data_IF_984920296375
#
_entry.id   IF_984920296375
#
_cell.length_a   1.000
_cell.length_b   1.000
_cell.length_c   1.000
_cell.angle_alpha   90.00
_cell.angle_beta   90.00
_cell.angle_gamma   90.00
#
_symmetry.space_group_name_H-M   'P 1'
#
loop_
_entity.id
_entity.type
_entity.pdbx_description
1 polymer ?
#
# COMPACT_ATOMS: atom_id res chain seq x y z
N UNK A 1 34.56 -5.06 2.13
CA UNK A 1 34.10 -4.10 2.79
C UNK A 1 35.15 -3.04 2.33
N UNK A 2 36.06 -2.88 1.68
CA UNK A 2 36.64 -1.66 1.26
C UNK A 2 36.01 -0.62 0.32
N UNK A 3 35.55 -0.90 -0.58
CA UNK A 3 34.55 -0.18 -1.71
C UNK A 3 33.35 0.82 -1.18
N UNK A 4 32.96 0.12 -0.02
CA UNK A 4 31.73 0.91 0.89
C UNK A 4 32.76 2.14 1.85
N UNK A 5 33.22 1.63 2.35
CA UNK A 5 34.26 2.66 3.12
C UNK A 5 35.21 3.60 2.37
N UNK A 6 35.45 3.27 1.19
CA UNK A 6 35.77 4.37 0.21
C UNK A 6 34.79 5.80 -0.03
N UNK A 7 33.68 4.32 -0.18
CA UNK A 7 32.54 5.65 -0.86
C UNK A 7 32.26 6.52 -0.01
N UNK A 8 31.92 6.14 1.25
CA UNK A 8 31.84 7.10 2.51
C UNK A 8 32.57 8.49 2.28
N UNK A 9 33.42 7.84 2.41
CA UNK A 9 35.09 8.70 2.61
C UNK A 9 34.75 9.57 1.45
N UNK A 10 34.53 9.45 0.39
CA UNK A 10 35.02 10.39 -0.35
C UNK A 10 33.45 11.15 -0.79
N UNK A 11 32.19 10.71 -0.47
CA UNK A 11 30.82 11.45 -0.56
C UNK A 11 31.19 12.25 1.08
N UNK A 12 31.98 11.99 1.88
CA UNK A 12 32.11 12.89 3.13
C UNK A 12 32.64 14.28 2.36
N UNK A 13 33.23 13.91 2.29
CA UNK A 13 34.33 14.93 1.27
C UNK A 13 33.83 15.89 0.53
N UNK A 14 32.95 15.14 -0.56
CA UNK A 14 31.95 16.45 -1.67
C UNK A 14 31.21 16.82 -1.26
N UNK A 15 30.27 15.76 -0.63
CA UNK A 15 29.08 16.07 -0.42
C UNK A 15 28.58 15.81 1.18
N UNK A 16 28.60 16.84 2.18
CA UNK A 16 28.31 16.50 3.50
C UNK A 16 26.96 16.64 3.36
N UNK A 17 26.27 17.54 2.67
CA UNK A 17 24.76 16.83 2.86
C UNK A 17 24.13 15.72 2.87
N UNK A 18 24.82 15.15 1.75
CA UNK A 18 24.51 13.25 1.10
C UNK A 18 24.68 12.51 2.32
N UNK A 19 26.05 13.01 2.82
CA UNK A 19 27.07 12.20 3.97
C UNK A 19 25.85 12.20 5.24
N UNK A 20 25.24 13.18 5.52
CA UNK A 20 24.63 13.35 6.78
C UNK A 20 23.39 12.49 6.70
N UNK A 21 22.65 12.91 5.27
CA UNK A 21 21.91 11.84 5.02
C UNK A 21 21.82 10.05 4.77
N UNK A 22 22.88 9.69 4.83
CA UNK A 22 23.61 8.12 4.82
C UNK A 22 23.66 7.68 6.14
N UNK A 23 24.41 8.94 6.98
CA UNK A 23 24.46 8.83 8.71
C UNK A 23 22.65 8.81 9.16
N UNK A 24 21.94 9.32 9.27
CA UNK A 24 20.44 9.50 9.16
C UNK A 24 19.82 7.97 8.88
N UNK A 25 19.82 7.29 7.52
CA UNK A 25 19.17 6.12 7.31
C UNK A 25 19.98 5.32 8.33
N UNK A 26 21.19 5.69 9.01
CA UNK A 26 21.48 4.34 10.06
C UNK A 26 20.71 4.80 11.58
N UNK A 27 20.16 5.76 11.85
CA UNK A 27 19.59 5.59 13.18
C UNK A 27 17.95 5.25 13.28
N UNK A 28 17.53 4.79 14.34
CA UNK A 28 16.49 4.33 14.88
C UNK A 28 15.37 4.93 14.09
N UNK A 29 15.20 6.87 14.25
CA UNK A 29 14.44 7.61 13.98
C UNK A 29 14.12 7.37 12.68
N UNK A 30 15.31 7.09 11.34
CA UNK A 30 14.30 6.98 10.04
C UNK A 30 13.93 5.77 10.29
N UNK A 31 14.76 4.73 10.69
CA UNK A 31 13.94 3.04 10.85
C UNK A 31 12.41 3.25 11.65
N UNK A 32 12.07 4.20 12.14
CA UNK A 32 10.92 4.11 12.49
C UNK A 32 9.80 4.99 10.86
N UNK A 33 10.17 5.85 10.74
CA UNK A 33 9.72 6.52 9.93
C UNK A 33 9.77 6.01 8.83
N UNK A 34 10.47 4.92 8.27
CA UNK A 34 10.31 3.99 7.26
C UNK A 34 9.32 2.99 7.38
N UNK A 35 9.20 2.85 8.43
CA UNK A 35 8.06 1.52 8.94
C UNK A 35 6.76 2.56 8.82
N UNK A 36 6.75 3.37 9.43
CA UNK A 36 5.82 3.62 9.55
C UNK A 36 5.05 4.03 7.81
N UNK A 37 5.85 4.15 7.11
CA UNK A 37 5.72 4.92 5.42
C UNK A 37 5.36 3.51 4.99
N UNK A 38 6.11 2.50 4.91
CA UNK A 38 5.45 1.03 4.30
C UNK A 38 4.44 0.55 4.91
N UNK A 39 4.65 0.73 6.06
CA UNK A 39 2.73 0.42 6.45
C UNK A 39 1.60 1.15 5.68
N UNK A 40 1.96 2.74 5.64
CA UNK A 40 1.02 3.67 4.47
C UNK A 40 1.29 2.79 3.16
N UNK A 41 2.17 2.59 2.79
CA UNK A 41 1.98 2.70 1.30
C UNK A 41 1.45 1.37 1.04
N UNK A 42 2.14 0.34 1.91
CA UNK A 42 1.57 -1.39 1.55
C UNK A 42 0.66 -1.89 1.97
N UNK A 43 0.02 -1.20 3.13
CA UNK A 43 -0.89 -1.34 4.02
C UNK A 43 -0.61 -2.73 5.19
N UNK A 44 -2.09 -2.25 5.75
CA UNK A 44 -1.51 -3.69 7.47
C UNK A 44 -1.65 -4.69 7.03
N UNK A 45 -2.67 -5.00 5.90
CA UNK A 45 -2.83 -6.21 5.79
C UNK A 45 -1.61 -6.96 4.75
N UNK A 46 -1.22 -6.39 3.82
CA UNK A 46 0.04 -6.86 2.86
C UNK A 46 1.22 -7.37 3.99
N UNK A 47 1.25 -7.11 5.03
CA UNK A 47 2.32 -7.25 6.58
C UNK A 47 2.22 -8.41 7.48
N UNK A 48 0.35 -8.46 7.45
CA UNK A 48 0.03 -9.31 7.83
C UNK A 48 -0.32 -10.90 7.63
N UNK A 49 -0.42 -11.02 5.96
CA UNK A 49 -0.17 -11.48 5.21
C UNK A 49 0.97 -12.49 4.87
N UNK A 50 2.09 -11.53 4.90
CA UNK A 50 3.74 -12.37 4.85
C UNK A 50 3.63 -12.82 6.68
N UNK A 51 3.28 -11.96 7.49
CA UNK A 51 3.18 -13.30 8.44
C UNK A 51 2.87 -14.23 8.81
N UNK A 52 1.80 -14.81 8.36
CA UNK A 52 0.99 -16.11 7.78
C UNK A 52 1.78 -17.27 6.82
N UNK A 53 2.45 -16.33 5.79
CA UNK A 53 3.25 -16.50 5.33
C UNK A 53 4.74 -17.41 5.68
N UNK A 54 5.18 -16.27 6.76
CA UNK A 54 6.55 -16.93 7.69
C UNK A 54 6.10 -17.94 8.66
N UNK A 55 4.50 -17.76 9.02
CA UNK A 55 3.63 -18.99 10.28
C UNK A 55 4.02 -20.46 9.58
N UNK A 56 3.71 -20.21 8.14
CA UNK A 56 3.81 -21.53 7.48
C UNK A 56 5.10 -21.99 7.23
N UNK A 57 6.32 -21.33 6.89
CA UNK A 57 7.73 -21.70 6.60
C UNK A 57 8.80 -21.35 7.85
N UNK A 58 7.98 -21.48 8.84
CA UNK A 58 8.87 -21.16 10.38
C UNK A 58 9.86 -22.41 10.92
N UNK A 59 9.32 -23.69 10.40
CA UNK A 59 10.08 -24.72 10.62
C UNK A 59 11.01 -25.32 9.80
N UNK A 60 10.86 -24.29 8.65
CA UNK A 60 12.17 -23.97 7.57
C UNK A 60 13.79 -23.24 7.87
N UNK A 61 13.24 -22.64 8.53
CA UNK A 61 14.32 -21.24 9.09
C UNK A 61 15.59 -22.05 9.68
N UNK A 62 16.32 -21.91 9.24
CA UNK A 62 17.83 -22.38 9.20
C UNK A 62 18.18 -22.16 11.11
N UNK A 63 18.15 -21.35 11.55
CA UNK A 63 18.03 -21.23 12.80
C UNK A 63 17.30 -21.46 13.77
N UNK A 64 15.83 -21.49 13.39
CA UNK A 64 14.77 -22.33 13.78
C UNK A 64 15.24 -23.91 14.36
N UNK A 65 15.72 -23.76 13.49
CA UNK A 65 15.60 -25.32 13.23
C UNK A 65 17.24 -25.79 14.57
N UNK A 66 18.24 -25.09 14.40
CA UNK A 66 19.13 -25.13 15.27
C UNK A 66 18.63 -24.66 17.08
N UNK A 67 17.93 -24.08 16.88
CA UNK A 67 17.00 -23.78 18.34
C UNK A 67 15.98 -25.03 18.81
N UNK A 68 15.77 -26.16 17.75
CA UNK A 68 15.26 -26.98 18.51
C UNK A 68 13.39 -26.62 17.64
N UNK A 69 13.53 -26.21 16.88
CA UNK A 69 11.63 -25.63 16.55
C UNK A 69 11.12 -25.69 17.29
N UNK A 70 11.26 -24.00 17.82
CA UNK A 70 10.54 -23.80 18.45
C UNK A 70 8.89 -23.16 18.12
N UNK A 71 7.59 -23.26 18.65
CA UNK A 71 6.51 -22.52 18.16
C UNK A 71 6.42 -21.43 17.72
N UNK A 72 5.99 -21.10 16.42
CA UNK A 72 5.66 -19.64 16.02
C UNK A 72 5.62 -18.55 17.41
N UNK A 73 5.91 -17.70 17.65
CA UNK A 73 5.93 -16.81 18.84
C UNK A 73 4.43 -16.32 18.95
N UNK A 74 3.83 -15.73 17.50
CA UNK A 74 2.65 -15.06 18.05
C UNK A 74 1.31 -15.80 17.96
N UNK A 75 0.20 -16.01 18.48
CA UNK A 75 -0.56 -16.25 18.36
C UNK A 75 -1.88 -15.84 17.52
N UNK A 76 -2.24 -16.28 16.72
CA UNK A 76 -3.27 -15.56 15.34
C UNK A 76 -4.41 -16.91 15.87
N UNK A 77 -5.72 -15.89 16.02
CA UNK A 77 -6.70 -16.84 15.94
C UNK A 77 -7.44 -17.48 14.21
N UNK A 78 -8.01 -18.72 14.31
CA UNK A 78 -8.66 -19.05 12.95
C UNK A 78 -9.57 -17.70 12.49
N UNK A 79 -10.21 -16.80 13.44
CA UNK A 79 -10.92 -15.99 12.67
C UNK A 79 -10.37 -14.90 12.32
N UNK A 80 -9.13 -14.21 13.28
CA UNK A 80 -7.69 -12.97 12.45
C UNK A 80 -7.36 -13.46 11.30
N UNK A 81 -7.38 -14.66 11.14
CA UNK A 81 -6.82 -15.12 9.67
C UNK A 81 -7.52 -14.93 8.62
N UNK A 82 -8.73 -15.43 8.99
CA UNK A 82 -9.84 -15.48 7.63
C UNK A 82 -10.29 -13.87 7.64
N UNK A 83 -10.14 -13.13 8.44
CA UNK A 83 -9.99 -11.69 8.17
C UNK A 83 -8.91 -10.92 7.81
N UNK A 84 -8.22 -11.48 7.57
CA UNK A 84 -6.74 -11.24 7.44
C UNK A 84 -6.56 -11.02 5.64
N UNK A 85 -7.24 -12.68 5.30
CA UNK A 85 -7.14 -13.13 4.12
C UNK A 85 -8.47 -12.39 3.29
N UNK A 86 -9.55 -12.15 3.87
CA UNK A 86 -10.19 -11.14 3.08
C UNK A 86 -9.91 -9.70 2.76
N UNK A 87 -9.21 -8.98 3.94
CA UNK A 87 -9.01 -7.86 3.65
C UNK A 87 -7.47 -7.76 2.36
N UNK A 88 -7.07 -8.86 2.57
CA UNK A 88 -5.78 -8.70 1.47
C UNK A 88 -6.36 -8.95 0.16
N UNK A 89 -7.45 -9.69 0.25
CA UNK A 89 -8.34 -10.13 -1.58
C UNK A 89 -9.11 -8.70 -1.97
N UNK A 90 -9.73 -8.33 -0.73
CA UNK A 90 -10.34 -7.07 -0.93
C UNK A 90 -9.43 -5.71 -1.39
N UNK A 91 -7.85 -5.75 -0.38
CA UNK A 91 -7.34 -4.63 -1.08
C UNK A 91 -6.83 -4.79 -2.66
N UNK A 92 -5.99 -6.03 -2.73
CA UNK A 92 -5.75 -6.45 -4.27
C UNK A 92 -6.76 -6.35 -5.23
N UNK A 93 -8.06 -6.86 -4.79
CA UNK A 93 -9.33 -6.03 -5.99
C UNK A 93 -9.60 -4.18 -6.07
N UNK A 94 -9.40 -3.97 -4.72
CA UNK A 94 -9.77 -2.92 -4.91
C UNK A 94 -7.83 -1.87 -5.99
N UNK A 95 -7.19 -2.04 -5.74
CA UNK A 95 -6.23 -1.87 -6.85
C UNK A 95 -6.34 -2.23 -8.09
N UNK A 96 -6.07 -2.88 -8.27
CA UNK A 96 -7.02 -3.64 -9.47
C UNK A 96 -8.11 -2.82 -10.49
N UNK A 97 -8.93 -1.95 -9.62
CA UNK A 97 -10.05 -1.45 -10.27
C UNK A 97 -9.69 -0.60 -9.91
N UNK A 98 -8.49 0.28 -9.52
CA UNK A 98 -7.96 1.59 -9.43
C UNK A 98 -6.99 1.51 -10.42
N UNK A 99 -6.10 0.64 -10.86
CA UNK A 99 -5.45 0.46 -11.82
C UNK A 99 -6.36 0.83 -13.51
N UNK A 100 -7.47 0.44 -13.20
CA UNK A 100 -8.44 0.61 -14.78
C UNK A 100 -8.76 1.90 -14.39
N UNK A 101 -9.22 2.69 -13.38
CA UNK A 101 -9.42 4.08 -13.12
C UNK A 101 -8.69 5.07 -13.43
N UNK A 102 -7.01 4.71 -13.68
CA UNK A 102 -6.39 5.72 -14.10
C UNK A 102 -6.35 6.62 -15.55
N UNK A 103 -5.93 8.00 -15.08
CA UNK A 103 -5.94 8.95 -16.73
C UNK A 103 -5.15 9.32 -16.46
N UNK A 104 -4.35 9.76 -17.85
CA UNK A 104 -3.31 10.03 -17.32
C UNK A 104 -3.44 11.50 -17.46
N UNK A 105 -2.05 12.80 -16.77
CA UNK A 105 -2.73 14.00 -16.58
C UNK A 105 -3.16 14.64 -17.53
N UNK A 106 -2.53 14.50 -18.16
CA UNK A 106 -2.99 15.33 -19.83
C UNK A 106 -4.42 14.66 -20.44
N UNK A 107 -5.01 14.00 -20.11
CA UNK A 107 -6.20 13.36 -20.61
C UNK A 107 -7.45 13.79 -19.47
N UNK A 108 -6.86 14.14 -18.39
CA UNK A 108 -7.65 14.20 -16.90
C UNK A 108 -8.96 15.05 -17.29
N UNK A 109 -9.19 16.37 -17.87
CA UNK A 109 -9.94 17.25 -18.28
C UNK A 109 -10.78 17.01 -19.71
N UNK A 110 -10.33 15.51 -20.30
CA UNK A 110 -11.25 14.97 -21.36
C UNK A 110 -11.53 13.41 -20.62
N UNK A 111 -11.02 13.34 -19.72
CA UNK A 111 -11.97 11.74 -19.24
C UNK A 111 -13.22 12.86 -18.21
N UNK A 112 -13.04 13.66 -17.49
CA UNK A 112 -13.95 14.37 -16.49
C UNK A 112 -15.04 14.86 -17.01
N UNK A 113 -14.75 15.33 -18.85
CA UNK A 113 -15.94 15.54 -19.41
C UNK A 113 -16.94 14.72 -20.10
N UNK A 114 -15.52 13.14 -20.17
CA UNK A 114 -17.10 11.84 -20.69
C UNK A 114 -17.45 11.31 -18.94
N UNK A 115 -16.83 11.39 -18.01
CA UNK A 115 -17.71 11.15 -16.91
C UNK A 115 -19.12 12.32 -17.07
N UNK A 116 -18.75 13.25 -16.60
CA UNK A 116 -20.17 13.98 -16.59
C UNK A 116 -21.35 13.48 -18.32
N UNK A 117 -20.89 13.43 -19.49
CA UNK A 117 -21.84 13.02 -20.26
C UNK A 117 -22.47 11.40 -19.55
N UNK A 118 -21.45 10.26 -19.66
CA UNK A 118 -21.70 8.90 -18.89
C UNK A 118 -23.02 9.26 -17.68
N UNK A 119 -23.01 10.16 -16.63
CA UNK A 119 -23.48 10.56 -15.67
C UNK A 119 -24.60 11.38 -15.98
N UNK A 120 -25.03 12.15 -16.86
CA UNK A 120 -26.39 12.92 -17.61
C UNK A 120 -26.96 11.31 -18.29
N UNK A 121 -26.54 10.57 -19.33
CA UNK A 121 -26.89 9.52 -19.78
C UNK A 121 -27.82 8.61 -18.43
N UNK A 122 -26.77 8.24 -17.87
CA UNK A 122 -27.14 7.43 -16.80
C UNK A 122 -28.00 7.70 -15.72
N UNK A 123 -28.31 8.73 -15.78
CA UNK A 123 -29.22 9.67 -14.48
C UNK A 123 -31.00 9.74 -15.59
N UNK A 124 -30.49 10.18 -16.78
CA UNK A 124 -31.48 10.04 -17.57
C UNK A 124 -32.18 8.56 -18.11
N UNK A 125 -31.42 7.38 -18.07
CA UNK A 125 -32.09 6.05 -18.06
C UNK A 125 -32.37 5.47 -16.62
N UNK A 126 -31.51 6.13 -15.77
CA UNK A 126 -32.33 5.10 -14.80
C UNK A 126 -33.23 5.66 -13.38
N UNK A 127 -33.06 7.27 -13.22
CA UNK A 127 -33.92 7.77 -12.63
C UNK A 127 -35.56 7.82 -12.98
N UNK A 128 -36.16 7.26 -12.39
CA UNK A 128 -38.13 7.73 -12.46
C UNK A 128 -38.06 8.79 -11.95
N UNK A 129 -38.04 9.56 -11.09
CA UNK A 129 -38.52 11.10 -10.23
C UNK A 129 -37.30 11.67 -10.18
N UNK A 130 -37.68 12.87 -10.06
CA UNK A 130 -37.08 14.04 -9.71
C UNK A 130 -36.48 13.63 -8.32
N UNK A 131 -36.21 13.26 -7.37
CA UNK A 131 -36.04 12.70 -6.22
C UNK A 131 -34.78 11.57 -6.64
N UNK A 132 -35.06 10.84 -7.36
CA UNK A 132 -33.91 9.60 -7.54
C UNK A 132 -33.12 10.68 -8.87
N UNK A 133 -33.28 11.44 -9.10
CA UNK A 133 -32.50 12.56 -9.97
C UNK A 133 -31.56 13.21 -9.28
N UNK A 134 -31.94 13.84 -7.99
CA UNK A 134 -31.31 14.67 -6.97
C UNK A 134 -30.34 13.57 -6.26
N UNK A 135 -30.84 12.09 -5.48
CA UNK A 135 -29.98 11.17 -4.86
C UNK A 135 -28.88 10.78 -6.03
N UNK A 136 -29.38 10.94 -7.22
CA UNK A 136 -27.90 10.73 -8.13
C UNK A 136 -27.04 11.39 -8.18
N UNK A 137 -27.12 12.75 -8.26
CA UNK A 137 -26.33 13.74 -8.32
C UNK A 137 -25.46 14.04 -6.80
N UNK A 138 -25.92 13.84 -5.94
CA UNK A 138 -25.78 14.24 -4.39
C UNK A 138 -24.40 13.15 -4.30
N UNK A 139 -24.72 11.82 -4.70
CA UNK A 139 -23.66 10.93 -4.47
C UNK A 139 -22.53 10.25 -5.60
N UNK A 140 -22.47 11.69 -6.45
CA UNK A 140 -21.77 11.59 -7.72
C UNK A 140 -20.53 12.19 -7.49
N UNK A 141 -19.32 11.35 -7.50
CA UNK A 141 -18.10 11.90 -6.35
C UNK A 141 -16.94 12.86 -7.37
N UNK A 142 -17.58 12.79 -8.58
CA UNK A 142 -16.66 13.23 -9.68
C UNK A 142 -16.85 14.87 -10.57
N UNK A 143 -17.41 15.61 -9.95
CA UNK A 143 -18.22 16.80 -9.90
C UNK A 143 -17.07 17.86 -9.65
N UNK A 144 -16.24 17.45 -9.11
CA UNK A 144 -15.50 18.65 -8.27
C UNK A 144 -14.12 18.87 -9.14
#
# INVERSE_FOLDING_TARGET
MSLVALFRHLVQKTNQQLFRGLQFRETLSFKLLLFARNLLVDGEATYLALLEELREKWSEIPGVQEAGTPPFPIHVSAEEVSSIEADCEGAAAAMDLMKEGLVDHGQFDEAKRALRKVKEEMIKEHAKDDEEVKAWNDAWPFDD
#
